data_IF_261322107009
#
_entry.id   IF_261322107009
#
_cell.length_a   1.000
_cell.length_b   1.000
_cell.length_c   1.000
_cell.angle_alpha   90.00
_cell.angle_beta   90.00
_cell.angle_gamma   90.00
#
_symmetry.space_group_name_H-M   'P 1'
#
loop_
_entity.id
_entity.type
_entity.pdbx_description
1 polymer ?
#
# COMPACT_ATOMS: atom_id res chain seq x y z
N UNK A 1 -1.81 -26.27 1.76
CA UNK A 1 -1.57 -25.33 0.51
C UNK A 1 -1.88 -23.92 0.56
N UNK A 2 -1.23 -22.92 0.63
CA UNK A 2 -1.79 -21.84 0.44
C UNK A 2 -2.15 -21.59 -1.41
N UNK A 3 -3.54 -21.44 -1.61
CA UNK A 3 -3.41 -21.01 -3.26
C UNK A 3 -3.38 -19.82 -3.70
N UNK A 4 -1.69 -19.56 -3.38
CA UNK A 4 -1.55 -17.94 -4.35
C UNK A 4 -1.80 -17.62 -5.58
N UNK A 5 -2.24 -17.15 -5.87
CA UNK A 5 -1.71 -16.62 -7.62
C UNK A 5 -0.57 -15.60 -7.80
N UNK A 6 -0.15 -16.35 -9.11
CA UNK A 6 0.74 -15.70 -9.64
C UNK A 6 0.75 -14.36 -10.02
N UNK A 7 1.11 -12.90 -9.72
CA UNK A 7 1.56 -11.85 -10.24
C UNK A 7 2.50 -10.91 -10.89
N UNK A 8 2.18 -10.78 -12.55
CA UNK A 8 3.48 -10.20 -13.47
C UNK A 8 3.67 -9.07 -13.03
N UNK A 9 4.07 -8.25 -12.82
CA UNK A 9 4.07 -6.78 -13.23
C UNK A 9 5.15 -6.42 -14.73
N UNK A 10 4.25 -6.01 -15.66
CA UNK A 10 5.26 -5.37 -16.98
C UNK A 10 5.02 -4.01 -16.65
N UNK A 11 6.06 -3.33 -17.25
CA UNK A 11 6.83 -3.90 -18.20
C UNK A 11 8.52 -5.27 -17.69
N UNK A 12 8.49 -4.55 -16.33
CA UNK A 12 9.34 -5.03 -15.96
C UNK A 12 9.81 -6.83 -15.39
N UNK A 13 8.90 -7.75 -15.54
CA UNK A 13 8.74 -9.07 -16.02
C UNK A 13 8.99 -9.97 -14.63
N UNK A 14 9.07 -8.70 -13.17
CA UNK A 14 9.13 -9.25 -12.00
C UNK A 14 7.69 -9.50 -11.49
N UNK A 15 7.76 -11.37 -10.86
CA UNK A 15 6.23 -12.08 -10.59
C UNK A 15 6.43 -11.98 -9.14
N UNK A 16 5.54 -12.30 -8.06
CA UNK A 16 5.36 -12.33 -7.00
C UNK A 16 3.59 -12.97 -6.78
N UNK A 17 4.04 -13.88 -5.86
CA UNK A 17 2.96 -14.70 -5.20
C UNK A 17 1.50 -13.79 -4.06
N UNK A 18 0.44 -13.54 -4.57
CA UNK A 18 -0.36 -12.77 -4.07
C UNK A 18 -1.73 -14.06 -3.33
N UNK A 19 -1.97 -14.13 -1.72
CA UNK A 19 -3.08 -14.72 -1.32
C UNK A 19 -4.25 -14.24 -2.20
N UNK A 20 -5.91 -14.90 -1.61
CA UNK A 20 -7.08 -14.68 -2.02
C UNK A 20 -7.45 -13.55 -1.11
N UNK A 21 -7.51 -13.42 0.27
CA UNK A 21 -7.62 -13.13 1.52
C UNK A 21 -6.73 -11.16 1.09
N UNK A 22 -5.52 -10.96 0.17
CA UNK A 22 -4.75 -10.32 0.57
C UNK A 22 -5.11 -8.83 -0.22
N UNK A 23 -4.55 -8.18 -0.30
CA UNK A 23 -4.55 -7.20 -1.22
C UNK A 23 -3.36 -7.30 -2.38
N UNK A 24 -3.40 -7.08 -3.58
CA UNK A 24 -1.72 -6.92 -4.34
C UNK A 24 -1.17 -5.97 -4.37
N UNK A 25 -1.45 -4.59 -3.43
CA UNK A 25 -0.54 -4.25 -3.19
C UNK A 25 0.32 -4.72 -2.20
N UNK A 26 -0.53 -4.84 -0.49
CA UNK A 26 0.12 -5.68 0.41
C UNK A 26 1.02 -6.97 -0.33
N UNK A 27 0.88 -7.96 -0.70
CA UNK A 27 1.52 -9.24 -1.36
C UNK A 27 2.73 -8.36 -1.98
N UNK A 28 2.62 -7.41 -2.98
CA UNK A 28 3.43 -6.77 -3.46
C UNK A 28 5.16 -6.28 -2.54
N UNK A 29 4.36 -5.16 -1.91
CA UNK A 29 5.14 -4.56 -0.69
C UNK A 29 5.91 -6.02 0.40
N UNK A 30 5.15 -6.78 0.46
CA UNK A 30 5.47 -7.78 1.58
C UNK A 30 7.21 -8.50 1.02
N UNK A 31 7.39 -8.66 -1.01
CA UNK A 31 7.67 -9.25 -1.31
C UNK A 31 8.96 -8.25 -1.98
N UNK A 32 8.78 -7.15 -1.58
CA UNK A 32 10.51 -6.05 -1.68
C UNK A 32 9.95 -5.36 -2.92
N UNK A 33 8.40 -5.33 -3.62
CA UNK A 33 8.80 -5.10 -5.00
C UNK A 33 8.53 -3.20 -4.97
N UNK A 34 8.47 -2.59 -6.03
CA UNK A 34 8.80 -0.89 -5.84
C UNK A 34 7.34 -0.70 -6.55
N UNK A 35 5.78 -0.81 -5.91
CA UNK A 35 4.88 -0.37 -6.04
C UNK A 35 4.61 1.03 -5.81
N UNK A 36 4.16 2.34 -6.36
CA UNK A 36 4.14 3.41 -6.15
C UNK A 36 2.38 2.89 -5.20
N UNK A 37 2.22 4.07 -4.33
CA UNK A 37 1.52 3.90 -3.48
C UNK A 37 1.24 5.19 -2.33
N UNK A 38 0.22 5.19 -1.58
CA UNK A 38 0.07 6.49 -1.18
C UNK A 38 -0.90 6.01 0.32
N UNK A 39 -2.39 6.35 -0.13
CA UNK A 39 -3.34 6.94 0.89
C UNK A 39 -3.70 5.05 1.55
N UNK A 40 -3.28 3.68 0.75
CA UNK A 40 -3.81 2.87 1.04
C UNK A 40 -5.57 2.23 1.06
N UNK A 41 -6.35 3.21 0.68
CA UNK A 41 -7.50 3.43 1.03
C UNK A 41 -8.42 3.73 0.28
N UNK A 42 -7.86 3.58 -1.74
CA UNK A 42 -8.82 3.84 -2.25
C UNK A 42 -8.88 4.91 -2.87
N UNK A 43 -8.39 6.07 -2.68
CA UNK A 43 -9.04 7.30 -2.48
C UNK A 43 -7.96 8.23 -3.30
N UNK A 44 -6.51 8.24 -3.40
CA UNK A 44 -5.81 8.88 -4.08
C UNK A 44 -4.75 8.38 -5.58
N UNK A 45 -5.24 7.19 -6.30
CA UNK A 45 -5.56 6.92 -7.55
C UNK A 45 -3.94 6.56 -7.64
N UNK A 46 -2.69 6.54 -6.51
CA UNK A 46 -1.25 6.45 -6.77
C UNK A 46 -0.90 4.81 -6.97
N UNK A 47 -1.83 3.71 -6.21
CA UNK A 47 -1.15 2.50 -7.19
C UNK A 47 -2.35 2.08 -8.13
N UNK A 48 -2.69 2.73 -8.98
CA UNK A 48 -3.69 2.41 -10.36
C UNK A 48 -3.07 2.11 -11.07
N UNK A 49 -3.07 0.95 -11.49
CA UNK A 49 -3.08 -0.19 -12.49
C UNK A 49 -3.27 -0.87 -13.45
N UNK A 50 -3.30 -1.42 -14.65
CA UNK A 50 -4.04 -2.04 -15.62
C UNK A 50 -4.02 -3.46 -15.36
N UNK A 51 -5.17 -3.97 -15.58
CA UNK A 51 -4.98 -5.86 -15.68
C UNK A 51 -5.12 -5.46 -17.10
N UNK A 52 -4.00 -6.64 -17.60
CA UNK A 52 -4.21 -6.86 -18.76
C UNK A 52 -4.16 -8.53 -19.05
N UNK A 53 -4.46 -9.14 -18.03
CA UNK A 53 -4.78 -10.73 -18.03
C UNK A 53 -4.99 -10.96 -16.80
N UNK A 54 -6.29 -11.93 -16.56
CA UNK A 54 -6.73 -12.34 -15.51
C UNK A 54 -8.16 -11.69 -14.43
N UNK A 55 -8.39 -12.26 -13.49
CA UNK A 55 -9.66 -11.67 -13.02
C UNK A 55 -9.36 -11.09 -11.50
N UNK A 56 -10.19 -10.05 -11.50
CA UNK A 56 -9.36 -9.51 -9.72
C UNK A 56 -11.06 -8.81 -9.36
N UNK A 57 -10.95 -8.74 -8.02
CA UNK A 57 -12.06 -8.54 -6.95
C UNK A 57 -11.19 -6.83 -6.98
N UNK A 58 -12.35 -5.90 -7.44
CA UNK A 58 -12.02 -4.51 -7.23
C UNK A 58 -12.19 -3.63 -6.10
N UNK A 59 -13.08 -4.91 -4.81
CA UNK A 59 -12.66 -4.21 -3.38
C UNK A 59 -13.59 -2.96 -3.49
N UNK A 60 -13.05 -1.73 -2.67
CA UNK A 60 -13.94 -0.72 -1.70
C UNK A 60 -13.00 0.75 -2.32
N UNK A 61 -12.67 0.78 -3.75
CA UNK A 61 -12.55 1.82 -4.66
C UNK A 61 -13.19 2.81 -4.84
N UNK A 62 -12.76 3.84 -4.05
CA UNK A 62 -13.35 4.75 -4.38
C UNK A 62 -14.24 5.38 -6.46
N UNK A 63 -15.18 5.26 -6.41
CA UNK A 63 -15.58 6.08 -8.09
C UNK A 63 -14.74 7.39 -8.09
N UNK A 64 -14.46 8.09 -7.23
CA UNK A 64 -14.26 9.02 -7.90
C UNK A 64 -12.21 8.71 -8.08
N UNK A 65 -11.72 7.90 -7.55
CA UNK A 65 -10.33 7.40 -7.73
C UNK A 65 -10.39 6.58 -8.96
N UNK A 66 -11.38 5.57 -8.91
CA UNK A 66 -11.62 4.52 -10.22
C UNK A 66 -13.06 4.50 -10.88
N UNK A 67 -13.42 5.56 -11.42
CA UNK A 67 -14.56 5.56 -12.23
C UNK A 67 -15.27 4.54 -13.07
N UNK A 68 -16.10 4.07 -13.38
CA UNK A 68 -16.66 3.17 -14.31
C UNK A 68 -16.08 2.80 -15.55
N UNK A 69 -15.72 3.40 -16.44
CA UNK A 69 -14.86 3.46 -17.44
C UNK A 69 -13.65 3.39 -17.51
N UNK A 70 -13.14 3.39 -16.01
CA UNK A 70 -11.61 3.05 -16.05
C UNK A 70 -11.82 1.39 -15.49
N UNK A 71 -12.76 1.20 -14.48
CA UNK A 71 -13.44 -0.30 -14.04
C UNK A 71 -13.39 -0.82 -15.50
N UNK A 72 -14.23 -0.53 -16.62
CA UNK A 72 -14.14 -1.41 -17.42
C UNK A 72 -13.23 -1.14 -18.91
N UNK A 73 -12.11 -0.58 -18.39
CA UNK A 73 -10.85 -0.52 -19.08
C UNK A 73 -9.78 -1.27 -18.56
N UNK A 74 -10.12 -2.10 -17.82
CA UNK A 74 -9.35 -3.04 -16.56
C UNK A 74 -8.22 -2.46 -15.52
N UNK A 75 -8.87 -1.17 -15.43
CA UNK A 75 -8.17 -0.63 -14.31
C UNK A 75 -8.51 -0.96 -12.46
N UNK A 76 -7.02 -0.91 -11.84
CA UNK A 76 -7.49 -1.32 -10.32
C UNK A 76 -6.74 -0.84 -9.99
N UNK A 77 -7.11 -0.31 -8.73
CA UNK A 77 -6.45 0.14 -7.25
C UNK A 77 -5.78 -1.12 -6.61
N UNK A 78 -4.58 -1.15 -6.76
CA UNK A 78 -3.82 -2.28 -6.06
C UNK A 78 -4.23 -2.45 -4.34
N UNK A 79 -4.05 -1.42 -3.65
CA UNK A 79 -4.54 -1.44 -2.03
C UNK A 79 -5.80 -1.74 -2.13
N UNK A 80 -7.04 -2.37 -2.97
CA UNK A 80 -8.16 -2.68 -3.13
C UNK A 80 -8.42 -4.06 -3.14
N UNK A 81 -7.88 -3.90 -4.44
CA UNK A 81 -8.07 -4.89 -5.26
C UNK A 81 -7.36 -6.38 -4.70
N UNK A 82 -8.04 -7.18 -5.26
CA UNK A 82 -7.80 -8.97 -4.70
C UNK A 82 -7.30 -9.58 -6.15
N UNK A 83 -6.69 -10.80 -6.14
CA UNK A 83 -6.57 -12.02 -7.30
C UNK A 83 -7.97 -12.84 -6.94
N UNK A 84 -8.34 -12.58 -8.30
CA UNK A 84 -9.20 -13.89 -8.17
C UNK A 84 -8.73 -15.02 -9.26
N UNK A 85 -7.56 -14.78 -10.34
CA UNK A 85 -6.41 -15.87 -11.22
C UNK A 85 -5.42 -15.49 -10.79
N UNK A 86 -4.70 -16.29 -11.75
CA UNK A 86 -3.22 -14.99 -12.13
C UNK A 86 -3.15 -13.95 -12.96
N UNK A 87 -2.24 -13.19 -12.80
CA UNK A 87 -2.42 -12.05 -12.90
C UNK A 87 -1.27 -11.08 -13.76
N UNK A 88 -1.43 -10.25 -14.87
CA UNK A 88 -0.58 -9.45 -15.65
C UNK A 88 -0.85 -8.45 -15.52
N UNK A 89 -0.09 -7.57 -14.69
CA UNK A 89 -0.57 -6.30 -14.19
C UNK A 89 0.27 -4.95 -15.36
N UNK A 90 0.23 -3.93 -15.87
CA UNK A 90 0.81 -2.98 -15.95
C UNK A 90 0.88 -1.73 -15.28
N UNK A 91 2.44 -1.45 -15.10
CA UNK A 91 2.38 0.05 -14.58
C UNK A 91 2.97 0.72 -15.78
N UNK A 92 1.70 1.85 -15.86
CA UNK A 92 1.75 3.36 -16.60
C UNK A 92 2.89 4.22 -16.42
N UNK A 93 3.06 4.64 -14.52
CA UNK A 93 4.00 5.29 -14.49
C UNK A 93 5.60 5.57 -15.25
N UNK A 94 5.45 6.65 -15.58
CA UNK A 94 7.38 6.85 -15.78
C UNK A 94 8.38 6.21 -15.15
N UNK A 95 9.40 5.23 -15.63
CA UNK A 95 10.37 4.51 -14.72
C UNK A 95 10.86 5.61 -13.74
N UNK A 96 10.85 5.90 -12.32
CA UNK A 96 11.91 6.87 -11.39
C UNK A 96 13.23 6.63 -11.53
N UNK A 97 13.66 7.42 -12.19
CA UNK A 97 15.00 7.38 -12.02
C UNK A 97 16.07 7.89 -10.97
N UNK A 98 15.47 8.03 -9.84
CA UNK A 98 15.76 8.30 -8.66
C UNK A 98 16.33 7.06 -7.93
N UNK A 99 17.53 6.65 -8.12
CA UNK A 99 18.11 5.15 -7.39
C UNK A 99 18.17 4.97 -6.07
N UNK A 100 16.95 5.78 -5.47
CA UNK A 100 16.60 4.95 -4.28
C UNK A 100 16.49 3.66 -3.77
N UNK A 101 17.33 3.11 -2.65
CA UNK A 101 16.80 1.94 -2.37
C UNK A 101 14.76 1.48 -1.95
N UNK A 102 14.12 0.27 -2.53
CA UNK A 102 13.23 0.08 -1.76
C UNK A 102 13.31 -0.20 -0.50
N UNK A 103 12.99 0.30 0.60
CA UNK A 103 12.63 0.35 1.77
C UNK A 103 11.10 -0.67 2.20
N UNK A 104 11.23 -1.95 2.37
CA UNK A 104 10.03 -3.01 2.07
C UNK A 104 9.38 -2.17 3.81
N UNK A 105 8.29 -2.06 3.45
CA UNK A 105 7.28 -1.34 4.79
C UNK A 105 7.17 -2.72 5.84
N UNK A 106 7.54 -2.21 6.73
CA UNK A 106 7.02 -2.87 8.53
C UNK A 106 6.69 -2.83 9.34
N UNK A 107 5.85 -3.51 10.22
CA UNK A 107 5.49 -2.96 11.31
C UNK A 107 6.60 -3.56 12.11
N UNK A 108 6.57 -2.31 13.24
CA UNK A 108 7.02 -2.04 14.35
C UNK A 108 5.85 -1.76 15.78
N UNK A 109 6.77 -2.77 16.59
CA UNK A 109 6.19 -2.24 18.32
C UNK A 109 6.76 -0.94 18.39
N UNK A 110 5.66 0.15 19.35
CA UNK A 110 5.93 1.25 19.32
C UNK A 110 5.56 1.64 20.61
N UNK A 111 6.02 2.68 21.90
CA UNK A 111 5.02 3.04 22.88
C UNK A 111 5.26 4.56 22.74
N UNK A 112 4.08 4.73 23.40
CA UNK A 112 3.89 6.29 23.39
C UNK A 112 4.99 6.75 24.35
N UNK A 113 6.21 7.42 24.40
CA UNK A 113 7.29 7.99 25.04
C UNK A 113 6.46 9.45 26.10
N UNK A 114 5.90 10.04 25.67
CA UNK A 114 5.65 11.41 25.81
C UNK A 114 4.68 12.02 24.51
N UNK A 115 3.27 12.37 25.35
CA UNK A 115 2.13 13.53 24.58
C UNK A 115 2.73 14.69 25.17
N UNK A 116 2.89 15.77 24.58
CA UNK A 116 2.80 17.12 25.08
C UNK A 116 1.50 17.88 24.11
N UNK A 117 1.32 18.67 24.85
CA UNK A 117 0.24 20.06 24.42
C UNK A 117 1.15 21.29 24.55
N UNK A 118 1.38 21.38 23.19
CA UNK A 118 1.85 22.57 22.52
C UNK A 118 1.08 24.11 22.53
N UNK A 119 0.21 23.99 21.82
CA UNK A 119 -0.46 24.71 21.87
C UNK A 119 -2.52 24.10 22.05
N UNK A 120 -2.88 25.04 21.81
CA UNK A 120 -4.99 24.39 22.53
C UNK A 120 -5.19 23.42 21.32
N UNK A 121 -4.27 23.30 20.28
CA UNK A 121 -4.77 22.52 18.64
C UNK A 121 -3.68 21.85 18.47
N UNK A 122 -2.87 21.85 18.96
CA UNK A 122 -1.27 21.27 18.37
C UNK A 122 -0.99 20.38 19.63
N UNK A 123 -0.86 19.01 19.39
CA UNK A 123 0.00 17.92 20.24
C UNK A 123 1.45 17.30 19.97
N UNK A 124 2.48 17.21 20.41
CA UNK A 124 3.28 16.86 20.26
C UNK A 124 3.48 15.46 20.48
N UNK A 125 3.66 14.50 19.62
CA UNK A 125 3.66 12.86 20.48
C UNK A 125 5.41 12.49 20.05
N UNK A 126 5.75 11.89 21.34
CA UNK A 126 6.82 11.04 21.03
C UNK A 126 6.74 9.62 21.44
N UNK A 127 7.44 8.61 20.26
CA UNK A 127 7.05 7.46 20.14
C UNK A 127 8.49 6.90 20.28
N UNK A 128 8.70 5.91 20.97
CA UNK A 128 9.64 4.75 21.14
C UNK A 128 9.32 3.62 20.07
N UNK A 129 10.80 3.22 19.84
CA UNK A 129 10.82 1.96 18.84
C UNK A 129 11.62 1.04 19.28
N UNK A 130 11.71 -0.02 19.23
CA UNK A 130 12.30 -1.15 19.70
C UNK A 130 14.12 -1.09 19.18
N UNK A 131 13.40 -0.78 17.68
CA UNK A 131 14.79 -0.64 16.32
C UNK A 131 15.22 0.10 15.81
N UNK A 132 15.96 1.08 15.24
CA UNK A 132 16.29 2.22 13.94
C UNK A 132 14.80 2.10 12.98
N UNK A 133 14.42 3.03 12.69
CA UNK A 133 13.29 3.30 11.30
C UNK A 133 14.06 4.07 10.18
N UNK A 134 14.54 3.47 9.43
CA UNK A 134 15.03 4.48 8.34
C UNK A 134 14.07 4.51 7.36
N UNK A 135 14.36 6.22 6.80
CA UNK A 135 13.42 6.25 6.12
C UNK A 135 14.47 7.35 5.02
N UNK A 136 13.56 7.87 3.73
CA UNK A 136 13.69 8.91 3.22
C UNK A 136 12.89 9.81 3.41
N UNK A 137 12.83 11.41 3.65
CA UNK A 137 12.06 12.62 3.04
C UNK A 137 11.00 12.12 2.45
N UNK A 138 9.66 12.34 2.90
CA UNK A 138 8.23 12.43 2.12
C UNK A 138 7.79 11.49 2.23
N UNK A 139 8.47 9.94 2.36
CA UNK A 139 7.59 9.07 3.34
C UNK A 139 6.70 9.00 4.34
N UNK A 140 5.90 8.26 4.78
CA UNK A 140 4.63 8.62 5.82
C UNK A 140 5.15 7.05 6.79
N UNK A 141 4.67 7.28 8.00
CA UNK A 141 4.43 6.50 8.76
C UNK A 141 2.97 6.30 9.05
N UNK A 142 2.82 4.75 8.86
CA UNK A 142 1.31 4.52 9.74
C UNK A 142 0.90 4.11 11.68
N UNK A 143 0.77 4.95 12.41
CA UNK A 143 0.52 4.39 13.35
C UNK A 143 -0.95 3.81 13.81
N UNK A 144 -1.08 2.54 14.29
CA UNK A 144 -1.99 1.77 14.43
C UNK A 144 -2.30 1.50 15.51
N UNK A 145 -3.48 2.31 16.41
CA UNK A 145 -3.96 2.46 17.71
C UNK A 145 -4.79 1.62 17.52
N UNK A 146 -4.99 0.55 18.77
CA UNK A 146 -6.12 -0.29 19.26
C UNK A 146 -7.34 -0.20 19.90
N UNK A 147 -8.84 -0.04 19.18
CA UNK A 147 -9.79 0.19 19.77
C UNK A 147 -10.67 -0.58 19.76
N UNK A 148 -10.61 -1.23 20.73
CA UNK A 148 -11.16 -3.11 21.15
C UNK A 148 -10.95 -3.91 20.16
N UNK A 149 -11.91 -4.52 19.48
CA UNK A 149 -11.33 -5.44 17.96
C UNK A 149 -10.53 -4.71 16.94
N UNK A 150 -10.61 -3.87 17.14
CA UNK A 150 -10.13 -3.46 15.22
C UNK A 150 -8.69 -2.65 15.93
N UNK A 151 -7.51 -2.33 15.01
CA UNK A 151 -6.85 -1.59 14.79
C UNK A 151 -7.36 -0.36 14.25
N UNK A 152 -7.04 1.07 14.42
CA UNK A 152 -7.16 2.38 13.47
C UNK A 152 -6.30 2.84 13.03
N UNK A 153 -5.95 2.94 11.95
CA UNK A 153 -4.85 3.35 11.69
C UNK A 153 -4.49 4.65 10.70
N UNK A 154 -3.60 6.08 10.93
CA UNK A 154 -3.72 6.86 10.70
C UNK A 154 -2.09 7.05 10.06
N UNK A 155 -2.06 7.45 9.14
CA UNK A 155 -0.98 8.13 8.29
C UNK A 155 0.03 9.26 8.90
N UNK A 156 1.27 9.78 9.19
CA UNK A 156 1.78 11.25 9.32
C UNK A 156 3.37 10.70 8.37
N UNK A 157 3.40 12.06 7.70
CA UNK A 157 4.32 12.41 7.32
C UNK A 157 5.97 12.49 7.61
N UNK A 158 6.66 12.13 7.12
CA UNK A 158 8.50 12.40 8.02
C UNK A 158 9.47 13.22 7.13
#
# INVERSE_FOLDING_TARGET
>A
MSDEYLVELAPGGQTFGCGPDETILDAALRQGLDIGYGCRQGRCSTCKYQVEDGEVDLGQASAYSLPDNERDAGWALLCCARPLSDLLIRDHRPPDTRALPVLAPRELAAEVAEVAQLTPELWRLAIALDESLEFYAGQFVELGLPRGARTVWRSYSM
#
